data_IF_144092543865
#
_entry.id   IF_144092543865
#
_cell.length_a   1.000
_cell.length_b   1.000
_cell.length_c   1.000
_cell.angle_alpha   90.00
_cell.angle_beta   90.00
_cell.angle_gamma   90.00
#
_symmetry.space_group_name_H-M   'P 1'
#
loop_
_entity.id
_entity.type
_entity.pdbx_description
1 polymer ?
#
# COMPACT_ATOMS: atom_id res chain seq x y z
N UNK A 1 -5.59 15.55 -12.69
CA UNK A 1 -5.53 14.43 -11.73
C UNK A 1 -6.16 13.01 -12.38
N UNK A 2 -5.49 11.99 -12.34
CA UNK A 2 -5.23 10.81 -13.28
C UNK A 2 -5.75 9.48 -12.25
N UNK A 3 -6.82 8.83 -12.18
CA UNK A 3 -6.98 7.38 -11.16
C UNK A 3 -6.97 6.39 -12.11
N UNK A 4 -6.01 5.89 -10.99
CA UNK A 4 -6.71 4.12 -11.77
C UNK A 4 -7.43 3.54 -10.65
N UNK A 5 -8.27 2.51 -11.26
CA UNK A 5 -8.67 1.61 -9.83
C UNK A 5 -8.97 0.29 -10.20
N UNK A 6 -8.43 -0.42 -9.61
CA UNK A 6 -7.90 -1.89 -9.82
C UNK A 6 -8.81 -2.60 -9.13
N UNK A 7 -9.77 -3.64 -9.14
CA UNK A 7 -10.75 -4.39 -8.40
C UNK A 7 -9.86 -5.13 -7.67
N UNK A 8 -10.15 -5.45 -6.75
CA UNK A 8 -9.10 -6.03 -5.55
C UNK A 8 -10.26 -7.08 -4.99
N UNK A 9 -11.67 -6.96 -4.77
CA UNK A 9 -12.30 -7.34 -4.09
C UNK A 9 -12.27 -9.01 -3.65
N UNK A 10 -12.00 -9.72 -5.19
CA UNK A 10 -11.89 -11.00 -4.81
C UNK A 10 -10.82 -11.54 -4.03
N UNK A 11 -10.11 -10.82 -3.77
CA UNK A 11 -8.45 -11.28 -2.62
C UNK A 11 -8.51 -11.37 -1.24
N UNK A 12 -8.25 -12.33 -0.64
CA UNK A 12 -8.01 -12.80 1.15
C UNK A 12 -7.98 -11.61 1.95
N UNK A 13 -8.26 -11.86 2.84
CA UNK A 13 -7.75 -10.61 4.01
C UNK A 13 -6.79 -10.75 4.32
N UNK A 14 -5.73 -11.89 4.02
CA UNK A 14 -4.21 -11.66 4.18
C UNK A 14 -3.42 -11.34 2.70
N UNK A 15 -3.91 -11.41 1.25
CA UNK A 15 -3.23 -11.03 0.49
C UNK A 15 -3.84 -9.49 0.44
N UNK A 16 -4.72 -9.21 0.69
CA UNK A 16 -4.96 -7.61 1.28
C UNK A 16 -4.26 -6.62 2.16
N UNK A 17 -3.40 -7.21 3.12
CA UNK A 17 -2.36 -6.72 4.00
C UNK A 17 -0.85 -7.34 3.01
N UNK A 18 -0.93 -8.16 2.70
CA UNK A 18 0.96 -7.95 1.61
C UNK A 18 0.18 -6.89 0.47
N UNK A 19 -0.99 -6.65 -0.32
CA UNK A 19 -0.88 -5.83 -1.22
C UNK A 19 -0.96 -4.50 -0.60
N UNK A 20 -1.44 -3.67 0.86
CA UNK A 20 -0.75 -2.81 1.68
C UNK A 20 0.50 -2.45 2.19
N UNK A 21 1.12 -3.85 2.41
CA UNK A 21 2.42 -3.61 2.69
C UNK A 21 3.26 -3.31 1.01
N UNK A 22 2.61 -4.09 0.08
CA UNK A 22 3.69 -3.80 -1.36
C UNK A 22 3.63 -1.86 -1.83
N UNK A 23 2.14 -1.94 -1.34
CA UNK A 23 2.44 -0.02 -1.43
C UNK A 23 3.39 0.61 -1.14
N UNK A 24 3.25 0.64 0.46
CA UNK A 24 4.86 0.90 1.00
C UNK A 24 6.07 0.80 0.59
N UNK A 25 5.89 -0.52 0.11
CA UNK A 25 7.78 -0.37 -0.40
C UNK A 25 7.96 -0.37 -1.87
N UNK A 26 6.89 0.29 -2.63
CA UNK A 26 6.85 0.42 -4.27
C UNK A 26 7.95 1.61 -4.56
N UNK A 27 7.94 2.16 -3.41
CA UNK A 27 8.83 3.77 -3.86
C UNK A 27 10.42 2.84 -3.66
N UNK A 28 10.71 2.20 -3.09
CA UNK A 28 12.29 1.50 -2.63
C UNK A 28 12.81 0.48 -3.50
N UNK A 29 11.99 0.24 -4.36
CA UNK A 29 12.08 -0.74 -5.28
C UNK A 29 12.61 -0.48 -6.69
N UNK A 30 13.94 -1.08 -7.22
CA UNK A 30 14.32 -0.64 -8.39
C UNK A 30 13.51 -1.21 -9.84
N UNK A 31 13.14 -1.11 -10.91
CA UNK A 31 12.87 -1.45 -12.05
C UNK A 31 13.96 -1.65 -13.07
N UNK A 32 13.42 -2.66 -14.05
CA UNK A 32 14.60 -3.03 -15.10
C UNK A 32 15.16 -1.82 -15.51
N UNK A 33 14.50 -0.23 -15.93
CA UNK A 33 15.24 0.44 -16.28
C UNK A 33 15.63 1.38 -15.54
N UNK A 34 14.85 2.21 -14.46
CA UNK A 34 15.59 2.70 -13.34
C UNK A 34 15.58 2.10 -11.80
N UNK A 35 17.04 2.87 -11.35
CA UNK A 35 16.90 2.66 -9.83
C UNK A 35 15.62 3.35 -9.06
N UNK A 36 15.26 2.80 -8.13
CA UNK A 36 14.26 3.35 -7.46
C UNK A 36 14.44 5.23 -7.35
N UNK A 37 15.35 5.61 -6.83
CA UNK A 37 15.82 6.99 -6.57
C UNK A 37 15.80 7.44 -7.95
N UNK A 38 16.25 6.79 -8.69
CA UNK A 38 15.99 7.34 -10.73
C UNK A 38 14.55 7.69 -10.64
N UNK A 39 13.66 7.11 -10.86
CA UNK A 39 12.17 6.80 -10.52
C UNK A 39 11.69 7.55 -10.17
N UNK A 40 11.80 7.64 -8.48
CA UNK A 40 11.26 8.75 -8.08
C UNK A 40 11.55 10.55 -8.36
N UNK A 41 12.72 10.54 -8.63
CA UNK A 41 13.47 11.45 -9.34
C UNK A 41 12.61 12.18 -10.57
N UNK A 42 12.36 11.34 -11.58
CA UNK A 42 11.95 11.43 -12.68
C UNK A 42 9.78 11.38 -12.42
N UNK A 43 9.51 10.94 -11.30
CA UNK A 43 7.77 11.18 -10.68
C UNK A 43 7.86 12.25 -10.19
N UNK A 44 8.85 13.04 -9.66
CA UNK A 44 8.60 14.18 -9.12
C UNK A 44 8.99 14.98 -9.81
N UNK A 45 9.83 15.14 -11.22
CA UNK A 45 9.36 16.11 -11.73
C UNK A 45 8.33 16.32 -12.96
N UNK A 46 7.72 15.35 -13.50
CA UNK A 46 6.88 15.25 -14.05
C UNK A 46 5.02 14.92 -13.25
N UNK A 47 5.37 14.40 -12.17
CA UNK A 47 4.10 14.68 -11.18
C UNK A 47 4.60 15.34 -10.66
N UNK A 48 3.01 16.03 -10.11
CA UNK A 48 3.02 16.88 -8.89
C UNK A 48 2.87 16.10 -7.62
N UNK A 49 1.98 14.76 -7.68
CA UNK A 49 2.02 14.00 -6.62
C UNK A 49 1.67 12.33 -7.74
N UNK A 50 2.51 11.46 -6.67
CA UNK A 50 2.26 9.80 -7.32
C UNK A 50 2.18 9.24 -5.89
N UNK A 51 0.67 8.38 -5.85
CA UNK A 51 0.29 7.43 -4.89
C UNK A 51 0.06 6.65 -5.39
N UNK A 52 0.42 4.75 -4.42
CA UNK A 52 -0.53 3.88 -4.62
C UNK A 52 -1.09 3.32 -3.51
N UNK A 53 -2.62 3.22 -3.54
CA UNK A 53 -3.17 2.84 -1.84
C UNK A 53 -4.39 1.73 -1.97
N UNK A 54 -4.68 0.85 -1.01
CA UNK A 54 -5.98 0.31 -0.96
C UNK A 54 -6.71 0.43 -0.40
N UNK A 55 -8.00 1.23 -1.14
CA UNK A 55 -9.12 2.13 -0.32
C UNK A 55 -10.10 1.12 -0.44
N UNK A 56 -10.70 1.55 0.15
CA UNK A 56 -12.06 1.04 0.79
C UNK A 56 -13.68 1.69 0.31
N UNK A 57 -14.27 0.96 -0.26
CA UNK A 57 -15.82 1.96 -1.01
C UNK A 57 -17.21 1.09 -0.23
N UNK A 58 -17.66 1.83 0.82
CA UNK A 58 -19.12 1.25 1.16
C UNK A 58 -20.14 1.66 0.81
N UNK A 59 -21.15 1.26 0.20
CA UNK A 59 -22.25 2.07 -0.17
C UNK A 59 -22.68 3.13 1.51
N UNK A 60 -23.75 4.01 0.57
CA UNK A 60 -24.36 4.91 1.66
C UNK A 60 -25.83 3.98 2.35
N UNK A 61 -26.53 3.01 1.20
CA UNK A 61 -27.39 2.58 1.80
C UNK A 61 -26.56 0.85 2.64
N UNK A 62 -27.51 0.77 3.63
CA UNK A 62 -27.42 -0.36 4.49
C UNK A 62 -27.16 -1.84 3.68
N UNK A 63 -26.38 -3.05 3.86
CA UNK A 63 -26.35 -3.91 3.34
C UNK A 63 -25.75 -3.93 1.95
N UNK A 64 -25.15 -2.66 1.55
CA UNK A 64 -24.26 -2.47 0.61
C UNK A 64 -22.64 -3.29 0.62
N UNK A 65 -22.37 -3.99 -0.21
CA UNK A 65 -20.91 -4.64 -0.46
C UNK A 65 -20.07 -3.66 -0.16
N UNK A 66 -18.65 -4.19 0.69
CA UNK A 66 -17.45 -3.39 0.49
C UNK A 66 -17.46 -3.72 -0.62
N UNK A 67 -16.60 -2.76 -1.48
CA UNK A 67 -16.05 -2.43 -2.43
C UNK A 67 -14.21 -2.31 -1.80
N UNK A 68 -13.34 -2.91 -2.29
CA UNK A 68 -12.05 -2.73 -2.05
C UNK A 68 -11.28 -2.66 -2.89
N UNK A 69 -11.01 -1.48 -3.51
CA UNK A 69 -9.47 -1.10 -5.15
C UNK A 69 -8.01 -0.78 -3.99
N UNK A 70 -7.28 -1.69 -5.40
CA UNK A 70 -5.94 -1.01 -5.14
C UNK A 70 -6.13 0.66 -6.43
N UNK A 71 -5.69 1.95 -5.76
CA UNK A 71 -6.01 3.24 -6.58
C UNK A 71 -4.12 3.83 -6.78
N UNK A 72 -4.27 3.73 -8.00
CA UNK A 72 -3.27 4.42 -8.13
C UNK A 72 -3.57 6.15 -8.64
N UNK A 73 -2.92 7.04 -8.04
CA UNK A 73 -3.41 8.66 -7.87
C UNK A 73 -2.45 9.53 -8.46
N UNK A 74 -2.65 10.02 -9.83
CA UNK A 74 -1.44 11.07 -10.66
C UNK A 74 -1.91 12.10 -10.32
N UNK A 75 -1.39 13.01 -9.98
CA UNK A 75 -1.40 14.36 -9.68
C UNK A 75 -0.60 15.28 -11.67
N UNK A 76 -0.94 15.21 -12.08
CA UNK A 76 -0.14 16.05 -13.09
C UNK A 76 -0.78 17.12 -14.36
N UNK A 77 0.45 18.26 -14.86
CA UNK A 77 -0.01 19.00 -15.72
C UNK A 77 -0.80 18.10 -16.96
N UNK A 78 -1.88 18.51 -17.90
CA UNK A 78 -2.24 17.98 -18.94
C UNK A 78 -0.72 17.57 -20.45
N UNK A 79 0.27 18.72 -20.53
CA UNK A 79 1.38 18.35 -21.13
C UNK A 79 1.84 17.16 -20.94
N UNK A 80 2.20 16.25 -19.45
CA UNK A 80 2.78 15.48 -19.25
C UNK A 80 1.89 14.27 -18.89
N UNK A 81 0.92 13.85 -19.39
CA UNK A 81 -0.01 13.09 -19.24
C UNK A 81 0.55 11.52 -20.04
N UNK A 82 1.28 11.87 -21.05
CA UNK A 82 2.06 10.65 -22.08
C UNK A 82 3.00 10.59 -21.07
N UNK A 83 3.78 10.96 -20.19
CA UNK A 83 4.95 10.69 -19.45
C UNK A 83 4.44 10.08 -18.05
N UNK A 84 3.65 10.87 -17.58
CA UNK A 84 2.50 10.01 -16.32
C UNK A 84 2.13 8.80 -16.14
N UNK A 85 1.66 8.30 -17.73
CA UNK A 85 1.03 7.18 -17.90
C UNK A 85 2.29 5.72 -17.85
N UNK A 86 3.49 6.35 -18.36
CA UNK A 86 4.64 5.70 -18.99
C UNK A 86 5.46 5.58 -17.56
N UNK A 87 5.65 6.40 -16.98
CA UNK A 87 5.98 6.63 -15.41
C UNK A 87 5.11 5.79 -14.14
N UNK A 88 3.73 6.26 -14.31
CA UNK A 88 3.08 4.98 -13.62
C UNK A 88 2.47 3.23 -13.96
N UNK A 89 2.56 3.32 -15.32
CA UNK A 89 3.02 1.78 -15.74
C UNK A 89 4.66 1.50 -15.11
N UNK A 90 5.52 1.52 -15.81
CA UNK A 90 6.81 1.35 -15.07
C UNK A 90 6.74 1.04 -13.51
N UNK A 91 6.17 2.02 -12.63
CA UNK A 91 6.13 2.31 -11.35
C UNK A 91 5.42 0.95 -10.68
N UNK A 92 4.14 0.34 -11.13
CA UNK A 92 3.25 -0.50 -10.53
C UNK A 92 3.18 -1.70 -11.10
N UNK A 93 4.07 -1.71 -12.61
CA UNK A 93 4.26 -3.43 -13.63
C UNK A 93 5.25 -3.76 -13.25
N UNK A 94 6.51 -3.42 -13.38
CA UNK A 94 7.91 -3.33 -13.61
C UNK A 94 8.53 -3.48 -12.51
N UNK A 95 8.10 -2.84 -11.35
CA UNK A 95 8.66 -2.95 -10.16
C UNK A 95 9.30 -4.41 -9.74
N UNK A 96 10.71 -4.53 -9.48
CA UNK A 96 11.51 -6.23 -8.70
C UNK A 96 11.17 -5.94 -7.80
N UNK A 97 10.61 -6.79 -7.36
CA UNK A 97 9.88 -7.54 -6.34
C UNK A 97 10.56 -8.47 -5.73
N UNK A 98 12.06 -9.02 -6.29
CA UNK A 98 12.62 -10.01 -5.69
C UNK A 98 14.45 -9.99 -5.97
N UNK A 99 15.10 -10.30 -5.26
CA UNK A 99 16.62 -10.60 -5.58
C UNK A 99 17.22 -10.08 -3.87
N UNK A 100 17.78 -9.55 -3.80
CA UNK A 100 18.85 -8.92 -2.18
C UNK A 100 18.40 -7.51 -2.52
N UNK A 101 18.52 -6.47 -3.40
CA UNK A 101 17.79 -5.35 -3.30
C UNK A 101 16.43 -5.24 -2.66
N UNK A 102 15.50 -5.83 -3.41
CA UNK A 102 13.94 -6.09 -2.97
C UNK A 102 13.85 -6.60 -1.38
N UNK A 103 15.11 -7.66 -1.21
CA UNK A 103 14.86 -7.79 0.43
C UNK A 103 15.17 -6.84 1.29
N UNK A 104 16.49 -6.00 1.02
CA UNK A 104 16.90 -5.50 1.67
C UNK A 104 16.02 -3.92 2.43
N UNK A 105 15.55 -3.55 0.92
CA UNK A 105 13.99 -3.04 0.96
C UNK A 105 12.87 -3.30 1.49
N UNK A 106 12.57 -4.19 1.82
CA UNK A 106 11.51 -5.02 2.67
C UNK A 106 11.91 -4.97 4.00
N UNK A 107 12.80 -5.17 4.25
CA UNK A 107 13.49 -5.38 5.69
C UNK A 107 13.49 -4.34 6.32
N UNK A 108 13.82 -2.80 5.49
CA UNK A 108 13.99 -1.68 6.24
C UNK A 108 12.66 -0.90 5.95
N UNK A 109 12.15 -1.10 4.83
CA UNK A 109 10.63 -0.26 5.10
C UNK A 109 9.94 -1.35 6.17
N UNK A 110 9.39 -2.31 6.33
CA UNK A 110 8.31 -2.69 7.64
C UNK A 110 9.23 -2.44 8.80
N UNK A 111 10.18 -2.34 8.74
CA UNK A 111 11.01 -1.97 10.40
C UNK A 111 10.77 -0.52 10.57
N UNK A 112 10.48 0.63 9.61
CA UNK A 112 10.11 1.96 9.68
C UNK A 112 8.71 2.04 9.61
N UNK A 113 7.52 1.04 9.38
CA UNK A 113 6.33 1.16 9.45
C UNK A 113 6.32 0.48 10.60
N UNK A 114 6.76 -0.05 10.91
CA UNK A 114 6.63 -0.82 12.40
C UNK A 114 6.49 0.21 13.69
N UNK A 115 7.97 1.26 14.03
CA UNK A 115 7.98 2.45 14.69
C UNK A 115 7.17 3.45 14.21
N UNK A 116 6.56 3.41 13.09
CA UNK A 116 5.74 4.51 12.51
C UNK A 116 4.03 4.28 13.56
N UNK A 117 3.75 2.47 13.56
CA UNK A 117 2.63 2.26 13.98
C UNK A 117 2.52 2.36 15.66
N UNK A 118 3.44 2.01 16.02
CA UNK A 118 4.03 2.41 17.52
C UNK A 118 3.89 3.68 17.88
N UNK A 119 4.48 4.99 17.16
CA UNK A 119 4.06 6.17 17.64
C UNK A 119 2.67 6.25 17.43
N UNK A 120 2.08 6.00 16.21
CA UNK A 120 0.45 6.09 15.70
C UNK A 120 -0.23 5.50 16.90
N UNK A 121 0.06 4.78 17.46
CA UNK A 121 -0.84 3.85 18.75
C UNK A 121 -0.85 4.48 20.04
N UNK A 122 0.27 5.30 20.06
CA UNK A 122 0.71 6.20 21.38
C UNK A 122 -0.56 7.53 20.94
N UNK A 123 -0.26 8.04 19.83
CA UNK A 123 -1.15 8.92 19.74
C UNK A 123 -2.56 9.08 19.51
N UNK A 124 -3.04 8.60 18.82
CA UNK A 124 -4.58 8.04 17.98
C UNK A 124 -4.98 6.78 18.78
N UNK A 125 -4.27 6.03 19.97
CA UNK A 125 -4.88 4.67 20.30
C UNK A 125 -6.92 4.87 20.69
N UNK A 126 -7.05 6.07 20.62
CA UNK A 126 -8.94 5.95 20.91
C UNK A 126 -9.17 5.99 19.42
N UNK A 127 -8.72 6.25 18.56
CA UNK A 127 -9.08 5.82 16.79
C UNK A 127 -9.05 4.53 17.21
N UNK A 128 -7.72 3.31 17.36
CA UNK A 128 -7.52 2.23 17.36
C UNK A 128 -8.35 1.65 17.47
N UNK A 129 -8.95 1.62 19.18
CA UNK A 129 -9.76 1.29 19.63
C UNK A 129 -11.26 1.17 19.28
N UNK A 130 -11.63 2.91 18.52
CA UNK A 130 -12.98 2.39 17.70
C UNK A 130 -12.93 1.68 16.30
N UNK A 131 -11.98 1.40 15.66
CA UNK A 131 -11.69 0.50 14.84
C UNK A 131 -12.07 -0.64 14.66
N UNK A 132 -11.61 -1.03 16.06
CA UNK A 132 -11.06 -2.56 16.70
C UNK A 132 -12.64 -2.77 17.15
N UNK A 133 -13.12 -1.93 17.79
CA UNK A 133 -14.79 -1.90 18.23
C UNK A 133 -16.01 -1.88 17.00
N UNK A 134 -15.55 -1.32 16.37
CA UNK A 134 -16.47 -0.87 14.88
C UNK A 134 -16.15 -2.35 14.14
N UNK A 135 -15.40 -3.37 14.27
CA UNK A 135 -14.78 -4.18 13.36
C UNK A 135 -16.33 -5.39 14.02
N UNK A 136 -16.48 -5.55 14.88
CA UNK A 136 -17.65 -6.35 14.99
C UNK A 136 -18.92 -6.36 14.34
N UNK A 137 -18.98 -4.91 14.14
CA UNK A 137 -20.33 -4.65 13.33
C UNK A 137 -20.19 -3.99 11.72
N UNK A 138 -18.93 -3.94 11.30
CA UNK A 138 -18.84 -2.60 10.19
C UNK A 138 -18.15 -3.90 9.17
N UNK A 139 -17.85 -4.32 7.90
CA UNK A 139 -17.04 -5.23 7.29
C UNK A 139 -15.74 -4.03 6.87
N UNK A 140 -16.06 -2.75 6.78
CA UNK A 140 -15.25 -1.90 6.46
C UNK A 140 -14.40 -1.29 7.54
N UNK A 141 -14.65 -1.73 9.16
CA UNK A 141 -13.95 -1.47 9.94
C UNK A 141 -13.27 -3.09 10.33
N UNK A 142 -13.95 -4.03 9.94
CA UNK A 142 -12.80 -5.30 10.30
C UNK A 142 -12.03 -5.25 8.71
N UNK A 143 -12.21 -4.59 7.28
CA UNK A 143 -10.92 -4.67 6.85
C UNK A 143 -10.09 -3.72 7.41
N UNK A 144 -10.47 -2.11 7.47
CA UNK A 144 -9.14 -1.41 8.27
C UNK A 144 -8.59 -1.78 9.54
N UNK A 145 -9.43 -2.31 10.64
CA UNK A 145 -8.20 -3.50 11.43
C UNK A 145 -7.41 -4.32 11.13
N UNK A 146 -7.91 -5.05 9.94
CA UNK A 146 -6.46 -5.96 9.14
C UNK A 146 -5.51 -5.25 8.47
N UNK A 147 -5.86 -4.61 7.73
CA UNK A 147 -4.87 -3.50 7.11
C UNK A 147 -4.03 -2.51 7.60
N UNK A 148 -4.70 -1.26 8.72
CA UNK A 148 -4.39 -0.50 9.08
C UNK A 148 -4.06 -0.73 11.08
N UNK A 149 -5.11 -1.67 11.07
CA UNK A 149 -5.40 -1.36 12.57
C UNK A 149 -4.00 -2.85 13.43
N UNK A 150 -4.97 -2.92 14.48
CA UNK A 150 -3.81 -3.85 15.34
C UNK A 150 -3.73 -4.87 14.91
N UNK A 151 -4.88 -5.62 14.41
CA UNK A 151 -4.32 -7.20 13.57
C UNK A 151 -2.98 -6.65 12.40
N UNK A 152 -3.57 -5.52 11.50
CA UNK A 152 -2.14 -5.08 10.52
C UNK A 152 -0.91 -5.01 11.47
N UNK A 153 -0.86 -4.40 12.83
CA UNK A 153 0.98 -4.45 13.05
C UNK A 153 1.01 -5.48 13.58
N UNK A 154 0.10 -7.03 14.13
CA UNK A 154 0.50 -7.71 14.24
C UNK A 154 0.89 -9.04 13.11
N UNK A 155 0.40 -8.60 12.19
CA UNK A 155 0.67 -9.50 11.31
C UNK A 155 2.44 -8.48 10.09
N UNK A 156 2.24 -7.13 10.10
CA UNK A 156 3.65 -6.64 9.77
C UNK A 156 5.16 -6.86 10.91
N UNK A 157 4.67 -7.47 12.26
CA UNK A 157 5.50 -7.95 13.56
C UNK A 157 5.80 -9.64 12.84
N UNK A 158 5.12 -10.27 12.46
CA UNK A 158 5.22 -11.69 12.37
C UNK A 158 5.71 -11.98 10.97
N UNK A 159 5.62 -10.87 9.90
CA UNK A 159 6.85 -10.68 9.06
C UNK A 159 7.97 -10.28 8.89
N UNK A 160 8.09 -9.00 9.85
CA UNK A 160 9.75 -9.04 10.23
C UNK A 160 10.28 -9.90 10.80
N UNK A 161 9.80 -10.95 11.62
CA UNK A 161 10.45 -12.17 12.86
C UNK A 161 10.69 -13.25 11.67
N UNK A 162 9.91 -13.18 10.97
CA UNK A 162 9.76 -14.84 9.91
C UNK A 162 11.24 -14.18 9.34
N UNK A 163 11.16 -13.22 8.48
CA UNK A 163 12.08 -12.50 7.50
C UNK A 163 12.02 -12.95 6.11
N UNK A 164 11.06 -13.73 5.78
CA UNK A 164 11.24 -14.80 4.53
C UNK A 164 10.82 -14.32 3.33
N UNK A 165 11.35 -12.83 2.74
CA UNK A 165 11.41 -11.63 2.34
C UNK A 165 11.15 -12.44 0.67
N UNK A 166 12.11 -13.28 0.35
CA UNK A 166 11.51 -14.33 -0.90
C UNK A 166 10.25 -15.09 -1.36
N UNK A 167 9.11 -15.67 -0.31
CA UNK A 167 7.99 -15.15 -0.31
C UNK A 167 7.18 -14.33 -0.17
N UNK A 168 7.73 -13.23 0.08
CA UNK A 168 6.72 -11.80 -0.03
C UNK A 168 6.81 -11.38 -1.44
N UNK A 169 7.72 -11.67 -2.22
CA UNK A 169 7.72 -11.06 -3.57
C UNK A 169 7.47 -11.95 -4.85
N UNK A 170 6.90 -13.10 -4.32
CA UNK A 170 6.08 -14.11 -5.45
C UNK A 170 4.48 -13.93 -5.11
#
# INVERSE_FOLDING_TARGET
>A
YLNFYYDVGDLTPEEMQYLDLLTDVLDELDTPTHTARELNTLRSTWLGDSRAAVALWTGRQEGTPCHTKLVLNLSLLERCLEKAIELGGEWLYETQLTGPKAEAAFARVLSQQKLSMEQRFIQNGNSYAAIRAGAHYSVEYALSERISGVTGDHFLCDRLEKADWQAMGQ
#
